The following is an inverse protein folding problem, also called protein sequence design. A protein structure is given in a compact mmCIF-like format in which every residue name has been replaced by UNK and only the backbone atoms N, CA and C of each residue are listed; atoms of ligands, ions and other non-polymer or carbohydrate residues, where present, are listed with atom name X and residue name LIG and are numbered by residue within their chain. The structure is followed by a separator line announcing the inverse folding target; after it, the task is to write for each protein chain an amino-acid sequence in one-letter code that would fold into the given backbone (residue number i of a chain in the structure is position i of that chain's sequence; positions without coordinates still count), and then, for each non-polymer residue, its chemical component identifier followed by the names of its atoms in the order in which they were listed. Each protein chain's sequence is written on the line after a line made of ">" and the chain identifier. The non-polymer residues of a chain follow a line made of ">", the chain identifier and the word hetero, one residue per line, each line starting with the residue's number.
data_IF_431994661857
#
_entry.id   IF_431994661857
#
_cell.length_a   1.000
_cell.length_b   1.000
_cell.length_c   1.000
_cell.angle_alpha   90.00
_cell.angle_beta   90.00
_cell.angle_gamma   90.00
#
_symmetry.space_group_name_H-M   'P 1'
#
loop_
_entity.id
_entity.type
_entity.pdbx_description
1 polymer ?
#
# COMPACT_ATOMS: atom_id res chain seq x y z
N UNK A 1 -8.70 6.28 20.11
CA UNK A 1 -8.56 5.55 19.82
C UNK A 1 -6.85 5.19 18.89
N UNK A 2 -6.15 4.52 19.06
CA UNK A 2 -5.01 4.15 18.10
C UNK A 2 -5.22 3.67 16.85
N UNK A 3 -4.70 4.35 16.03
CA UNK A 3 -4.96 3.93 14.33
C UNK A 3 -3.79 3.06 14.11
N UNK A 4 -4.81 1.50 13.22
CA UNK A 4 -3.91 0.74 12.63
C UNK A 4 -2.71 0.90 11.85
N UNK A 5 -1.66 1.31 12.13
CA UNK A 5 -0.85 0.24 11.28
C UNK A 5 -0.71 0.01 9.96
N UNK A 6 -0.73 0.41 8.84
CA UNK A 6 -0.95 -0.84 7.41
C UNK A 6 0.30 -0.01 6.45
N UNK A 7 0.57 -1.59 5.97
CA UNK A 7 1.46 -0.99 4.91
C UNK A 7 0.81 -1.41 3.49
N UNK A 8 1.03 -0.90 2.93
CA UNK A 8 0.02 -1.26 1.38
C UNK A 8 1.04 -1.28 -0.06
N UNK A 9 1.48 -2.26 -0.65
CA UNK A 9 2.38 -2.14 -1.94
C UNK A 9 1.16 -2.15 -3.16
N UNK A 10 1.23 -1.08 -3.68
CA UNK A 10 0.48 -1.08 -5.05
C UNK A 10 1.05 0.06 -6.05
N UNK A 11 0.60 -0.24 -7.39
CA UNK A 11 0.91 0.63 -8.10
C UNK A 11 0.45 2.43 -7.82
N UNK A 12 1.84 3.36 -8.69
CA UNK A 12 0.87 4.43 -8.79
C UNK A 12 0.00 4.68 -9.78
N UNK A 13 -1.03 4.86 -9.45
CA UNK A 13 -1.98 5.33 -10.77
C UNK A 13 -2.89 6.82 -10.02
N UNK A 14 -3.67 7.10 -10.96
CA UNK A 14 -4.64 8.29 -10.50
C UNK A 14 -5.67 7.84 -9.78
N UNK A 15 -6.02 6.43 -9.71
CA UNK A 15 -6.74 6.23 -8.87
C UNK A 15 -6.29 5.95 -7.19
N UNK A 16 -5.13 5.81 -7.38
CA UNK A 16 -4.27 5.33 -5.69
C UNK A 16 -3.38 7.09 -5.90
N UNK A 17 -3.70 7.99 -6.57
CA UNK A 17 -3.20 9.10 -6.26
C UNK A 17 -2.92 10.04 -4.93
N UNK A 18 -4.62 9.86 -4.36
CA UNK A 18 -5.02 10.51 -3.58
C UNK A 18 -4.24 9.85 -1.96
N UNK A 19 -4.40 8.60 -1.93
CA UNK A 19 -3.72 7.88 -0.70
C UNK A 19 -1.86 8.36 -0.66
N UNK A 20 -1.66 8.01 -1.98
CA UNK A 20 0.05 8.49 -1.79
C UNK A 20 0.16 9.81 -1.30
N UNK A 21 -0.39 10.78 -1.63
CA UNK A 21 -0.61 12.48 -0.83
C UNK A 21 -1.23 12.96 0.05
N UNK A 22 -1.83 11.83 1.14
CA UNK A 22 -2.52 12.07 2.08
C UNK A 22 -4.09 12.84 1.64
N UNK A 23 -4.19 13.01 0.21
CA UNK A 23 -5.73 13.86 0.26
C UNK A 23 -6.93 13.17 0.83
N UNK A 24 -6.61 11.59 0.32
CA UNK A 24 -7.60 10.55 1.33
C UNK A 24 -7.19 9.67 2.26
N UNK A 25 -7.34 9.74 3.84
CA UNK A 25 -6.97 8.82 4.71
C UNK A 25 -7.88 7.61 5.19
N UNK A 26 -7.46 6.95 5.24
CA UNK A 26 -8.73 5.73 5.13
C UNK A 26 -9.12 6.25 7.40
N UNK A 27 -10.30 6.03 7.33
CA UNK A 27 -10.55 6.06 8.56
C UNK A 27 -9.75 5.13 10.10
N UNK A 28 -9.28 5.34 10.74
CA UNK A 28 -8.83 4.36 12.05
C UNK A 28 -7.37 3.74 11.52
N UNK A 29 -6.96 4.25 10.35
CA UNK A 29 -5.55 3.31 9.49
C UNK A 29 -4.57 4.64 9.49
N UNK A 30 -3.89 4.24 10.09
CA UNK A 30 -1.89 4.99 9.92
C UNK A 30 -1.34 4.34 8.52
N UNK A 31 -1.61 4.69 6.84
CA UNK A 31 -1.48 4.40 6.31
C UNK A 31 0.06 4.80 5.38
N UNK A 32 1.01 3.58 5.65
CA UNK A 32 2.36 3.24 4.83
C UNK A 32 1.71 2.76 3.47
N UNK A 33 2.05 4.19 2.30
CA UNK A 33 1.84 3.67 0.92
C UNK A 33 3.57 3.11 0.10
N UNK A 34 3.14 2.28 -0.27
CA UNK A 34 4.62 1.76 -1.11
C UNK A 34 4.47 1.93 -2.78
N UNK A 35 4.32 2.33 -3.88
CA UNK A 35 4.72 2.64 -4.82
C UNK A 35 5.55 1.83 -5.47
N UNK A 36 4.97 0.58 -5.78
CA UNK A 36 6.17 -0.15 -6.27
C UNK A 36 5.75 -0.69 -7.67
N UNK A 37 6.59 -1.17 -8.33
CA UNK A 37 6.21 -1.55 -9.93
C UNK A 37 5.52 -3.28 -9.85
N UNK A 38 4.69 -3.74 -10.06
CA UNK A 38 4.37 -5.17 -10.37
C UNK A 38 5.06 -6.42 -9.94
N UNK A 39 6.10 -6.18 -10.93
CA UNK A 39 7.61 -7.18 -10.54
C UNK A 39 8.08 -7.73 -9.10
N UNK A 40 8.64 -6.00 -8.72
CA UNK A 40 8.74 -5.96 -7.06
C UNK A 40 7.53 -6.29 -6.51
N UNK A 41 6.50 -5.67 -6.58
CA UNK A 41 5.06 -5.99 -5.59
C UNK A 41 5.26 -7.63 -5.47
N UNK A 42 5.46 -8.16 -6.38
CA UNK A 42 4.88 -9.63 -6.52
C UNK A 42 5.98 -10.57 -5.87
N UNK A 43 7.36 -10.11 -6.45
CA UNK A 43 8.49 -10.95 -5.39
C UNK A 43 8.36 -10.44 -4.22
N UNK A 44 8.67 -9.48 -3.73
CA UNK A 44 8.41 -9.22 -2.11
C UNK A 44 7.34 -9.98 -1.43
N UNK A 45 5.99 -9.36 -2.08
CA UNK A 45 4.77 -10.15 -1.07
C UNK A 45 4.64 -11.81 -0.88
N UNK A 46 4.78 -12.53 -2.16
CA UNK A 46 4.87 -13.81 -2.19
C UNK A 46 5.45 -14.79 -2.19
N UNK A 47 7.12 -14.10 -2.17
CA UNK A 47 8.40 -14.90 -1.41
C UNK A 47 8.46 -14.49 -0.16
N UNK A 48 8.38 -13.41 0.25
CA UNK A 48 9.12 -12.79 1.71
C UNK A 48 7.62 -11.83 2.60
N UNK A 49 6.56 -11.49 1.73
CA UNK A 49 4.95 -11.74 3.00
C UNK A 49 5.57 -9.97 3.47
N UNK A 50 6.85 -9.13 2.80
CA UNK A 50 7.00 -8.00 3.22
C UNK A 50 5.73 -6.93 3.94
N UNK A 51 5.08 -7.25 3.24
CA UNK A 51 3.62 -5.72 3.52
C UNK A 51 2.59 -6.26 4.06
N UNK A 52 1.59 -6.09 4.74
CA UNK A 52 -0.02 -6.66 5.40
C UNK A 52 -0.47 -6.37 4.25
N UNK A 53 -0.63 -5.32 3.29
CA UNK A 53 -1.27 -6.04 1.75
C UNK A 53 -0.56 -5.60 0.63
N UNK A 54 -1.18 -6.03 -0.57
CA UNK A 54 -0.27 -5.95 -2.10
C UNK A 54 -1.52 -6.17 -3.09
N UNK A 55 -1.51 -5.32 -4.59
CA UNK A 55 -1.78 -5.12 -5.54
C UNK A 55 -1.55 -6.47 -6.10
N UNK A 56 -2.06 -7.80 -6.87
CA UNK A 56 -2.32 -8.75 -7.15
C UNK A 56 -2.93 -9.27 -8.46
N UNK A 57 -2.65 -8.07 -9.54
CA UNK A 57 -3.12 -7.99 -11.12
C UNK A 57 -2.52 -8.71 -12.29
#
# INVERSE_FOLDING_TARGET
>A
MHKLPLTLACGRYDRTQALIDGRVQPDGVDLTFLPLRPGETFWRMLNHGEFDASEMS
#
